data_IF_538238902916
#
_entry.id   IF_538238902916
#
_cell.length_a   1.000
_cell.length_b   1.000
_cell.length_c   1.000
_cell.angle_alpha   90.00
_cell.angle_beta   90.00
_cell.angle_gamma   90.00
#
_symmetry.space_group_name_H-M   'P 1'
#
loop_
_entity.id
_entity.type
_entity.pdbx_description
1 polymer ?
#
# COMPACT_ATOMS: atom_id res chain seq x y z
N UNK A 1 -6.00 23.24 -17.88
CA UNK A 1 -5.42 22.15 -16.76
C UNK A 1 -6.05 22.88 -15.71
N UNK A 2 -7.38 22.01 -14.86
CA UNK A 2 -8.47 22.38 -13.86
C UNK A 2 -7.83 22.87 -12.69
N UNK A 3 -7.49 23.65 -11.55
CA UNK A 3 -7.07 23.52 -10.53
C UNK A 3 -7.66 22.46 -9.35
N UNK A 4 -8.34 21.75 -9.50
CA UNK A 4 -8.77 20.28 -8.67
C UNK A 4 -8.01 19.24 -9.12
N UNK A 5 -7.68 19.43 -10.62
CA UNK A 5 -6.78 18.77 -11.02
C UNK A 5 -5.33 18.71 -10.79
N UNK A 6 -4.92 19.98 -10.30
CA UNK A 6 -3.60 20.30 -9.85
C UNK A 6 -3.88 20.24 -8.81
N UNK A 7 -4.24 19.97 -7.70
CA UNK A 7 -4.31 20.17 -6.09
C UNK A 7 -4.53 18.57 -5.99
N UNK A 8 -5.49 17.84 -6.70
CA UNK A 8 -5.32 16.11 -6.65
C UNK A 8 -3.86 15.80 -6.44
N UNK A 9 -3.08 16.63 -7.57
CA UNK A 9 -1.17 15.88 -7.43
C UNK A 9 -0.66 16.55 -6.55
N UNK A 10 -1.04 17.09 -5.36
CA UNK A 10 -0.12 18.08 -4.80
C UNK A 10 -0.16 17.25 -3.42
N UNK A 11 1.22 16.42 -3.33
CA UNK A 11 1.61 15.59 -2.23
C UNK A 11 2.60 16.21 -1.10
N UNK A 12 2.27 15.90 -0.09
CA UNK A 12 4.03 16.21 0.96
C UNK A 12 4.32 14.83 1.99
N UNK A 13 5.36 14.27 1.76
CA UNK A 13 5.63 13.41 2.87
C UNK A 13 6.49 14.42 3.36
N UNK A 14 6.84 13.87 4.89
CA UNK A 14 7.56 14.22 5.79
C UNK A 14 8.37 12.94 6.51
N UNK A 15 9.46 13.17 6.58
CA UNK A 15 9.88 12.47 7.66
C UNK A 15 10.08 12.75 9.33
N UNK A 16 9.52 12.04 10.40
CA UNK A 16 9.66 12.68 11.87
C UNK A 16 9.89 10.88 12.49
N UNK A 17 11.48 11.41 12.60
CA UNK A 17 12.45 10.46 12.92
C UNK A 17 12.44 8.87 12.06
N UNK A 18 12.35 7.91 12.15
CA UNK A 18 12.43 6.81 11.35
C UNK A 18 11.13 6.49 10.55
N UNK A 19 10.21 7.54 10.83
CA UNK A 19 8.80 6.99 10.59
C UNK A 19 8.47 8.05 9.54
N UNK A 20 7.65 7.78 7.81
CA UNK A 20 7.21 8.77 7.04
C UNK A 20 5.79 8.62 6.61
N UNK A 21 5.56 10.06 7.00
CA UNK A 21 4.27 10.80 7.15
C UNK A 21 3.60 11.32 5.31
N UNK A 22 2.25 10.93 5.37
CA UNK A 22 2.25 11.03 3.96
C UNK A 22 0.76 12.23 4.00
N UNK A 23 0.69 13.27 3.28
CA UNK A 23 -0.15 14.45 3.42
C UNK A 23 -0.80 14.67 1.93
N UNK A 24 -1.73 14.56 1.53
CA UNK A 24 -2.68 15.12 0.34
C UNK A 24 -3.59 16.66 0.50
N UNK A 25 -3.48 17.30 -0.38
CA UNK A 25 -3.82 18.10 -0.71
C UNK A 25 -5.83 17.99 -0.56
N UNK A 26 -6.25 17.07 -1.39
CA UNK A 26 -7.25 16.80 -1.79
C UNK A 26 -8.00 15.18 -1.39
N UNK A 27 -8.71 15.14 -0.21
CA UNK A 27 -8.94 13.60 0.36
C UNK A 27 -9.38 12.68 -1.14
N UNK A 28 -9.08 11.16 -1.05
CA UNK A 28 -10.05 10.50 -1.81
C UNK A 28 -11.34 10.16 -0.86
N UNK A 29 -11.83 10.18 -2.10
CA UNK A 29 -13.76 9.99 -1.81
C UNK A 29 -14.62 9.93 -3.18
N UNK A 30 -16.28 10.03 -2.51
CA UNK A 30 -17.17 10.38 -3.75
C UNK A 30 -17.81 11.55 -2.65
N UNK A 31 -16.84 12.53 -3.22
CA UNK A 31 -17.38 14.14 -2.57
C UNK A 31 -17.07 15.11 -3.98
N UNK A 32 -17.63 16.54 -3.83
CA UNK A 32 -17.50 17.36 -4.36
C UNK A 32 -16.32 18.08 -4.49
N UNK A 33 -15.24 17.70 -3.74
CA UNK A 33 -14.01 18.49 -3.57
C UNK A 33 -13.32 17.39 -3.32
N UNK A 34 -13.48 16.04 -3.86
CA UNK A 34 -12.59 15.18 -3.93
C UNK A 34 -11.86 14.22 -4.84
N UNK A 35 -11.20 13.45 -5.01
CA UNK A 35 -10.37 12.70 -5.88
C UNK A 35 -11.03 11.34 -6.02
N UNK A 36 -11.60 10.82 -7.12
CA UNK A 36 -12.02 9.59 -7.14
C UNK A 36 -10.81 8.22 -6.38
N UNK A 37 -11.84 7.04 -5.62
CA UNK A 37 -11.15 6.07 -5.30
C UNK A 37 -10.77 5.48 -6.33
N UNK A 38 -9.70 4.69 -7.07
CA UNK A 38 -9.46 3.79 -7.92
C UNK A 38 -8.88 2.79 -7.25
N UNK A 39 -9.42 1.46 -6.65
CA UNK A 39 -8.99 0.43 -6.06
C UNK A 39 -7.63 -0.44 -6.83
N UNK A 40 -7.74 -0.49 -8.23
CA UNK A 40 -6.60 -0.49 -8.65
C UNK A 40 -5.28 0.15 -8.62
N UNK A 41 -5.44 1.14 -8.76
CA UNK A 41 -4.48 2.00 -8.49
C UNK A 41 -3.61 2.82 -7.06
N UNK A 42 -4.48 2.74 -6.58
CA UNK A 42 -4.85 3.77 -4.53
C UNK A 42 -4.30 2.56 -3.58
N UNK A 43 -5.04 0.96 -3.97
CA UNK A 43 -4.50 -0.15 -3.19
C UNK A 43 -3.84 -0.92 -3.47
N UNK A 44 -2.39 -1.21 -2.73
CA UNK A 44 -1.62 -2.60 -3.05
C UNK A 44 -1.34 -3.31 -2.07
N UNK A 45 -1.49 -4.50 -2.18
CA UNK A 45 -1.49 -5.55 -1.27
C UNK A 45 0.37 -6.29 -1.67
N UNK A 46 0.81 -5.74 -0.45
CA UNK A 46 1.74 -6.62 -0.21
C UNK A 46 2.15 -7.98 0.46
N UNK A 47 2.08 -8.84 -0.18
CA UNK A 47 2.30 -10.46 0.72
C UNK A 47 4.19 -10.35 1.11
N UNK A 48 4.25 -10.57 2.34
CA UNK A 48 5.28 -11.02 2.96
C UNK A 48 5.07 -12.77 3.81
N UNK A 49 5.85 -13.45 3.17
CA UNK A 49 6.34 -14.45 3.89
C UNK A 49 7.17 -15.09 4.63
N UNK A 50 7.65 -16.32 4.86
CA UNK A 50 8.57 -16.76 5.52
C UNK A 50 9.94 -16.97 4.26
N UNK A 51 9.26 -17.46 3.18
CA UNK A 51 10.30 -17.37 2.07
C UNK A 51 10.71 -15.83 1.49
N UNK A 52 9.83 -14.64 1.94
CA UNK A 52 10.30 -13.53 1.71
C UNK A 52 10.19 -12.43 2.07
N UNK A 53 10.80 -12.63 3.27
CA UNK A 53 10.66 -11.70 4.67
C UNK A 53 11.20 -10.42 3.81
N UNK A 54 12.03 -10.11 3.51
CA UNK A 54 12.50 -8.71 3.10
C UNK A 54 11.77 -7.66 1.73
N UNK A 55 11.29 -8.96 1.08
CA UNK A 55 11.32 -8.59 -0.16
C UNK A 55 9.57 -9.07 -0.61
N UNK A 56 8.45 -7.95 -0.10
CA UNK A 56 7.09 -7.87 -0.61
C UNK A 56 6.96 -9.07 -1.76
N UNK A 57 6.25 -10.10 -2.46
CA UNK A 57 5.41 -10.22 -3.81
C UNK A 57 3.64 -9.16 -3.51
N UNK A 58 3.85 -8.36 -4.94
CA UNK A 58 3.30 -7.42 -4.91
C UNK A 58 1.73 -7.92 -5.82
N UNK A 59 0.70 -8.58 -5.04
CA UNK A 59 -0.69 -8.88 -5.17
C UNK A 59 -1.84 -7.88 -5.81
N UNK A 60 -2.28 -8.04 -6.81
CA UNK A 60 -3.67 -7.46 -7.37
C UNK A 60 -4.64 -7.94 -7.80
N UNK A 61 -5.82 -6.92 -7.48
CA UNK A 61 -6.87 -7.34 -7.76
C UNK A 61 -7.16 -8.08 -8.87
N UNK A 62 -8.04 -8.93 -8.89
CA UNK A 62 -8.89 -9.57 -10.01
C UNK A 62 -7.72 -10.54 -10.91
N UNK A 63 -6.43 -10.71 -10.29
CA UNK A 63 -5.26 -11.16 -11.41
C UNK A 63 -5.09 -12.83 -10.33
N UNK A 64 -5.77 -13.75 -10.00
CA UNK A 64 -5.85 -14.95 -9.74
C UNK A 64 -4.43 -15.90 -9.90
N UNK A 65 -4.22 -15.86 -11.21
CA UNK A 65 -2.81 -16.29 -11.63
C UNK A 65 -1.31 -15.48 -11.40
N UNK A 66 -1.51 -14.48 -11.09
CA UNK A 66 -0.80 -14.17 -10.14
C UNK A 66 -0.53 -14.24 -8.48
N UNK A 67 -1.68 -14.56 -7.75
CA UNK A 67 -2.12 -14.89 -6.61
C UNK A 67 -1.46 -16.53 -6.42
N UNK A 68 -1.44 -17.33 -7.27
CA UNK A 68 -1.26 -18.56 -8.02
C UNK A 68 0.55 -18.88 -7.87
N UNK A 69 0.89 -17.90 -8.60
CA UNK A 69 2.38 -17.72 -8.87
C UNK A 69 3.13 -16.99 -7.54
N UNK A 70 2.57 -16.62 -6.84
CA UNK A 70 3.00 -15.95 -5.64
C UNK A 70 3.26 -17.12 -4.76
N UNK A 71 4.30 -16.75 -3.58
CA UNK A 71 3.98 -17.72 -2.16
C UNK A 71 3.53 -17.87 -1.47
N UNK A 72 2.19 -17.66 -1.56
CA UNK A 72 0.99 -18.01 -1.22
C UNK A 72 0.55 -19.37 -1.01
N UNK A 73 -0.07 -19.57 0.52
CA UNK A 73 -0.49 -21.09 1.31
C UNK A 73 -1.62 -20.82 1.68
N UNK A 74 -2.49 -21.49 0.96
CA UNK A 74 -3.37 -21.94 1.32
C UNK A 74 -3.99 -22.40 2.65
N UNK A 75 -2.88 -23.35 2.99
CA UNK A 75 -2.65 -23.62 4.00
C UNK A 75 -2.42 -23.48 5.82
N UNK A 76 -1.82 -21.88 5.18
CA UNK A 76 -1.21 -20.81 5.66
C UNK A 76 -2.29 -19.88 6.30
N UNK A 77 -2.59 -19.97 7.59
CA UNK A 77 -3.57 -18.58 7.68
C UNK A 77 -2.74 -16.96 7.35
N UNK A 78 -4.03 -16.04 7.01
CA UNK A 78 -3.73 -14.80 6.73
C UNK A 78 -3.94 -13.91 7.65
N UNK A 79 -3.20 -12.81 7.75
CA UNK A 79 -3.15 -11.67 8.54
C UNK A 79 -2.84 -10.43 7.66
N UNK A 80 -3.66 -9.75 7.52
CA UNK A 80 -4.00 -8.43 7.15
C UNK A 80 -3.23 -7.31 7.89
N UNK A 81 -2.57 -6.41 7.96
CA UNK A 81 -1.82 -5.15 8.03
C UNK A 81 -2.69 -4.44 7.26
N UNK A 82 -3.26 -3.17 7.82
CA UNK A 82 -4.16 -2.18 7.27
C UNK A 82 -3.13 -1.06 8.32
N UNK A 83 -2.61 -0.08 7.52
CA UNK A 83 -2.23 0.77 8.06
C UNK A 83 -3.25 2.29 8.49
N UNK A 84 -2.91 3.18 9.32
CA UNK A 84 -3.73 4.49 9.81
C UNK A 84 -3.57 5.49 8.50
N UNK A 85 -4.36 6.46 9.39
CA UNK A 85 -4.71 7.65 8.51
C UNK A 85 -2.88 8.42 8.85
N UNK A 86 -2.26 8.83 7.07
CA UNK A 86 -0.89 9.74 7.51
C UNK A 86 0.03 8.54 7.38
N UNK A 87 0.18 7.30 7.98
CA UNK A 87 0.91 6.39 7.92
C UNK A 87 1.01 5.79 6.46
N UNK A 88 2.06 5.28 5.93
CA UNK A 88 2.22 4.32 4.65
C UNK A 88 2.60 2.69 5.23
N UNK A 89 2.20 2.00 4.20
CA UNK A 89 1.89 1.17 3.82
C UNK A 89 3.19 0.20 4.53
N UNK A 90 5.11 0.83 3.96
CA UNK A 90 6.09 0.59 4.55
C UNK A 90 6.91 1.57 5.56
N UNK A 91 5.78 2.07 6.83
CA UNK A 91 6.29 2.85 7.89
C UNK A 91 6.91 1.93 9.02
N UNK A 92 7.54 2.45 10.11
CA UNK A 92 7.99 1.60 11.51
C UNK A 92 6.81 0.84 11.66
N UNK A 93 5.84 1.55 12.23
CA UNK A 93 4.20 0.23 12.61
C UNK A 93 4.19 -0.74 11.51
N UNK A 94 4.61 -0.68 10.38
CA UNK A 94 4.08 -1.94 9.57
C UNK A 94 5.58 -3.03 9.69
N UNK A 95 6.63 -2.40 9.93
CA UNK A 95 8.09 -3.21 10.04
C UNK A 95 7.81 -4.09 11.10
N UNK A 96 7.37 -3.42 12.34
CA UNK A 96 7.27 -4.04 13.73
C UNK A 96 6.61 -5.48 13.41
N UNK A 97 5.05 -5.01 12.64
CA UNK A 97 4.22 -6.36 12.37
C UNK A 97 5.32 -7.38 11.68
N UNK A 98 5.80 -7.16 10.92
CA UNK A 98 6.46 -8.09 10.44
C UNK A 98 7.56 -8.67 10.84
N UNK A 99 7.96 -8.09 12.30
CA UNK A 99 9.42 -8.76 12.75
C UNK A 99 8.41 -9.59 13.67
N UNK A 100 6.82 -9.33 14.28
CA UNK A 100 6.46 -10.58 15.21
C UNK A 100 6.31 -11.56 14.27
N UNK A 101 7.86 -12.46 14.14
CA UNK A 101 7.45 -14.04 13.67
C UNK A 101 6.73 -14.66 13.95
N UNK A 102 5.62 -15.32 13.37
CA UNK A 102 4.83 -16.85 13.57
C UNK A 102 4.14 -17.11 12.05
N UNK A 103 4.06 -17.90 12.21
CA UNK A 103 3.28 -19.05 11.24
C UNK A 103 1.84 -18.36 9.94
N UNK A 104 2.07 -16.85 10.03
CA UNK A 104 0.79 -16.21 9.00
C UNK A 104 1.73 -15.52 7.40
N UNK A 105 0.62 -15.46 6.81
CA UNK A 105 0.72 -14.86 5.24
C UNK A 105 0.76 -13.21 5.60
N UNK A 106 1.63 -12.44 5.61
CA UNK A 106 1.35 -11.03 6.39
C UNK A 106 0.77 -10.37 4.99
N UNK A 107 -0.12 -9.93 4.66
CA UNK A 107 -0.67 -9.07 3.30
C UNK A 107 -0.58 -7.59 3.91
N UNK A 108 0.40 -6.42 3.47
CA UNK A 108 -0.12 -5.48 3.84
C UNK A 108 -0.93 -4.45 2.63
N UNK A 109 -2.02 -3.95 3.35
CA UNK A 109 -2.73 -2.94 2.76
C UNK A 109 -2.09 -1.48 2.29
N UNK A 110 -1.55 -1.32 1.21
CA UNK A 110 -0.68 0.50 1.23
C UNK A 110 -2.07 1.22 0.28
N UNK A 111 -2.66 2.14 0.92
CA UNK A 111 -3.42 2.85 0.42
C UNK A 111 -2.49 4.31 -0.18
N UNK A 112 -1.92 3.93 -0.97
CA UNK A 112 -0.55 4.73 -1.73
C UNK A 112 -1.20 6.14 -2.14
N UNK A 113 -0.74 7.22 -1.96
CA UNK A 113 -0.52 8.38 -2.24
C UNK A 113 -0.10 7.79 -3.79
N UNK A 114 -1.83 8.84 -4.64
CA UNK A 114 -1.03 8.62 -6.22
C UNK A 114 -0.05 8.92 -6.44
N UNK A 115 1.17 8.12 -7.43
CA UNK A 115 2.39 8.16 -7.38
C UNK A 115 3.71 8.03 -6.36
N UNK A 116 2.83 7.02 -5.46
CA UNK A 116 4.61 6.29 -5.45
C UNK A 116 4.52 4.86 -6.26
N UNK A 117 4.19 4.54 -7.41
CA UNK A 117 4.72 3.01 -8.29
C UNK A 117 6.14 4.24 -8.74
N UNK A 118 6.85 3.45 -8.39
CA UNK A 118 8.34 3.51 -9.17
C UNK A 118 7.73 3.73 -11.05
N UNK A 119 7.59 4.59 -11.79
CA UNK A 119 7.62 4.80 -12.98
C UNK A 119 8.30 3.71 -13.54
N UNK A 120 7.94 2.15 -13.53
CA UNK A 120 8.92 1.54 -14.78
C UNK A 120 8.69 2.41 -15.87
N UNK A 121 9.66 2.74 -16.30
CA UNK A 121 9.70 3.38 -17.59
C UNK A 121 9.36 2.67 -18.31
N UNK A 122 8.72 2.81 -19.53
CA UNK A 122 8.55 2.63 -21.04
C UNK A 122 9.11 3.87 -21.73
#
# INVERSE_FOLDING_TARGET
>A
MNLIKLLAYIFVAINVGNDRFAFRALPKGNCSYCTPIDPAQDIVFLLYTRQNPDLPFQLKLNEDDLLALSPFDHEHPTVFYIHGFTELGLGLGCNTIKEGKTQFHHIKVDNRPCHLQPHQGK
#
